data_IF_618855845317
#
_entry.id   IF_618855845317
#
_cell.length_a   1.000
_cell.length_b   1.000
_cell.length_c   1.000
_cell.angle_alpha   90.00
_cell.angle_beta   90.00
_cell.angle_gamma   90.00
#
_symmetry.space_group_name_H-M   'P 1'
#
loop_
_entity.id
_entity.type
_entity.pdbx_description
1 polymer ?
#
# COMPACT_ATOMS: atom_id res chain seq x y z
N UNK A 1 -2.06 11.86 -2.71
CA UNK A 1 -2.75 11.06 -1.60
C UNK A 1 -3.48 10.22 -2.11
N UNK A 2 -4.63 9.74 -1.25
CA UNK A 2 -4.89 8.22 -1.14
C UNK A 2 -5.60 8.03 -2.92
N UNK A 3 -6.87 8.98 -2.99
CA UNK A 3 -6.98 9.23 -4.70
C UNK A 3 -6.33 8.84 -5.51
N UNK A 4 -4.79 9.39 -5.63
CA UNK A 4 -3.77 9.37 -6.99
C UNK A 4 -3.09 8.20 -6.95
N UNK A 5 -2.92 7.49 -5.68
CA UNK A 5 -2.48 5.99 -5.89
C UNK A 5 -3.27 5.00 -6.48
N UNK A 6 -4.27 5.23 -5.68
CA UNK A 6 -5.68 4.45 -6.17
C UNK A 6 -5.48 4.32 -7.60
N UNK A 7 -5.66 5.64 -8.52
CA UNK A 7 -6.01 5.71 -10.03
C UNK A 7 -4.19 5.30 -10.79
N UNK A 8 -3.27 5.20 -9.77
CA UNK A 8 -1.80 4.62 -10.37
C UNK A 8 -2.18 3.44 -10.34
N UNK A 9 -1.97 2.62 -9.14
CA UNK A 9 -2.79 0.88 -9.22
C UNK A 9 -3.71 0.54 -10.72
N UNK A 10 -4.56 1.81 -11.10
CA UNK A 10 -5.12 1.50 -12.46
C UNK A 10 -4.30 1.38 -13.04
N UNK A 11 -3.56 2.23 -13.73
CA UNK A 11 -2.08 1.79 -14.57
C UNK A 11 -1.47 1.20 -14.98
N UNK A 12 -1.05 1.02 -13.50
CA UNK A 12 -0.63 -0.49 -12.94
C UNK A 12 -0.42 -1.64 -13.64
N UNK A 13 -1.92 -1.88 -13.40
CA UNK A 13 -2.60 -3.04 -14.02
C UNK A 13 -2.45 -2.86 -15.75
N UNK A 14 -3.35 -1.67 -16.68
CA UNK A 14 -2.79 -1.88 -17.62
C UNK A 14 -1.44 -1.85 -18.53
N UNK A 15 -0.45 -1.30 -17.53
CA UNK A 15 0.95 -1.43 -18.08
C UNK A 15 1.69 -3.06 -18.09
N UNK A 16 0.47 -3.76 -17.11
CA UNK A 16 1.47 -4.99 -16.83
C UNK A 16 0.80 -5.91 -18.28
N UNK A 17 -0.28 -4.89 -18.44
CA UNK A 17 -1.19 -5.87 -19.40
C UNK A 17 -0.17 -6.34 -20.83
N UNK A 18 -0.10 -4.63 -21.31
CA UNK A 18 0.44 -4.43 -22.51
C UNK A 18 1.90 -4.76 -22.58
N UNK A 19 2.78 -5.04 -21.20
CA UNK A 19 3.86 -5.60 -21.55
C UNK A 19 3.66 -7.22 -21.68
N UNK A 20 3.18 -7.88 -20.87
CA UNK A 20 2.48 -8.70 -21.54
C UNK A 20 2.50 -9.76 -22.90
N UNK A 21 1.60 -8.59 -23.50
CA UNK A 21 1.28 -8.99 -24.84
C UNK A 21 2.53 -8.39 -25.76
N UNK A 22 3.17 -7.76 -25.25
CA UNK A 22 4.63 -7.27 -26.57
C UNK A 22 5.61 -8.24 -26.03
N UNK A 23 5.64 -9.12 -25.32
CA UNK A 23 6.82 -10.17 -24.53
C UNK A 23 5.52 -11.21 -26.18
N UNK A 24 4.43 -11.50 -25.73
CA UNK A 24 3.73 -12.66 -26.77
C UNK A 24 4.31 -12.26 -27.70
N UNK A 25 4.60 -11.28 -28.57
CA UNK A 25 4.32 -10.82 -29.75
C UNK A 25 5.75 -11.23 -30.23
N UNK A 26 6.93 -10.99 -29.16
CA UNK A 26 8.41 -11.27 -29.78
C UNK A 26 8.60 -12.28 -29.32
N UNK A 27 8.08 -13.62 -30.02
CA UNK A 27 8.39 -15.11 -29.93
C UNK A 27 9.58 -15.34 -30.75
N UNK A 28 11.34 -15.45 -29.93
CA UNK A 28 11.74 -15.72 -30.77
C UNK A 28 12.67 -16.90 -29.97
N UNK A 29 12.05 -18.64 -30.10
CA UNK A 29 12.42 -19.66 -29.48
C UNK A 29 13.84 -19.30 -29.43
N UNK A 30 14.70 -19.56 -28.39
CA UNK A 30 15.62 -20.00 -27.82
C UNK A 30 15.24 -20.67 -26.36
N UNK A 31 15.34 -21.50 -25.93
CA UNK A 31 15.19 -21.83 -24.46
C UNK A 31 15.15 -21.36 -23.72
N UNK A 32 17.02 -20.65 -23.58
CA UNK A 32 17.11 -20.03 -22.53
C UNK A 32 16.41 -18.83 -22.15
N UNK A 33 16.27 -18.28 -23.68
CA UNK A 33 15.32 -16.89 -23.44
C UNK A 33 13.88 -16.66 -23.04
N UNK A 34 13.45 -17.77 -23.05
CA UNK A 34 11.84 -18.43 -23.27
C UNK A 34 12.06 -18.72 -21.12
N UNK A 35 12.87 -19.38 -20.77
CA UNK A 35 13.05 -19.36 -19.37
C UNK A 35 13.43 -18.27 -18.39
N UNK A 36 14.19 -17.22 -19.31
CA UNK A 36 14.14 -15.64 -18.10
C UNK A 36 13.31 -15.03 -18.78
N UNK A 37 12.78 -15.24 -19.56
CA UNK A 37 10.55 -14.23 -20.26
C UNK A 37 9.78 -14.49 -18.92
N UNK A 38 10.37 -15.91 -18.87
CA UNK A 38 9.16 -16.86 -18.01
C UNK A 38 9.59 -16.46 -16.47
N UNK A 39 10.88 -15.94 -15.61
CA UNK A 39 11.01 -15.71 -14.44
C UNK A 39 10.56 -14.64 -14.53
N UNK A 40 10.92 -13.68 -15.72
CA UNK A 40 10.75 -12.03 -15.50
C UNK A 40 9.55 -11.82 -15.27
N UNK A 41 7.78 -12.51 -16.25
CA UNK A 41 7.03 -12.61 -16.07
C UNK A 41 6.56 -13.07 -14.37
N UNK A 42 6.66 -13.95 -13.88
CA UNK A 42 6.88 -14.69 -12.61
C UNK A 42 6.90 -13.42 -11.67
N UNK A 43 7.92 -12.70 -11.46
CA UNK A 43 8.77 -11.50 -10.81
C UNK A 43 7.60 -10.64 -11.17
N UNK A 44 6.89 -10.11 -12.35
CA UNK A 44 6.07 -9.01 -12.14
C UNK A 44 4.75 -9.31 -11.90
N UNK A 45 4.50 -10.47 -11.79
CA UNK A 45 3.36 -10.91 -11.24
C UNK A 45 3.31 -10.93 -10.16
N UNK A 46 4.56 -11.51 -9.33
CA UNK A 46 4.55 -11.40 -8.02
C UNK A 46 4.69 -9.94 -7.71
N UNK A 47 4.86 -9.38 -8.00
CA UNK A 47 5.11 -7.63 -7.42
C UNK A 47 4.38 -6.82 -7.62
N UNK A 48 3.35 -7.04 -8.79
CA UNK A 48 2.19 -6.83 -8.87
C UNK A 48 0.85 -7.04 -8.01
N UNK A 49 1.08 -8.25 -7.39
CA UNK A 49 0.46 -8.68 -6.04
C UNK A 49 0.33 -8.09 -4.94
N UNK A 50 1.94 -7.96 -4.79
CA UNK A 50 2.29 -7.14 -3.43
C UNK A 50 1.51 -6.01 -3.67
N UNK A 51 2.08 -5.11 -4.74
CA UNK A 51 0.82 -3.56 -4.59
C UNK A 51 -0.32 -3.79 -4.42
N UNK A 52 -0.84 -4.85 -4.82
CA UNK A 52 -2.46 -5.03 -4.32
C UNK A 52 -2.51 -5.42 -2.60
N UNK A 53 -1.61 -6.26 -2.33
CA UNK A 53 -1.65 -6.59 -0.53
C UNK A 53 -1.13 -5.39 -0.27
N UNK A 54 -0.04 -4.21 -0.65
CA UNK A 54 -0.25 -3.09 0.42
C UNK A 54 -1.28 -2.08 0.26
N UNK A 55 -1.95 -1.99 -1.19
CA UNK A 55 -2.52 -1.07 -1.15
C UNK A 55 -4.08 -1.00 -0.26
N UNK A 56 -3.97 -2.47 -0.17
CA UNK A 56 -5.13 -2.59 1.32
C UNK A 56 -4.85 -3.03 2.40
N UNK A 57 -3.63 -2.98 2.58
CA UNK A 57 -3.17 -2.48 4.08
C UNK A 57 -2.80 -1.03 4.08
N UNK A 58 -2.92 -0.16 2.97
CA UNK A 58 -2.71 0.79 3.78
C UNK A 58 -4.47 1.06 3.76
N UNK A 59 -5.57 0.89 3.11
CA UNK A 59 -6.75 1.07 3.27
C UNK A 59 -7.36 0.64 4.90
N UNK A 60 -6.78 -0.27 5.09
CA UNK A 60 -6.76 -0.59 6.76
C UNK A 60 -6.18 0.29 7.65
N UNK A 61 -5.13 0.70 7.30
CA UNK A 61 -4.62 2.08 8.20
C UNK A 61 -5.14 2.88 8.13
N UNK A 62 -5.77 3.88 7.11
CA UNK A 62 -6.52 5.00 6.87
C UNK A 62 -7.90 4.66 7.79
N UNK A 63 -8.20 3.22 7.59
CA UNK A 63 -9.55 2.94 8.92
C UNK A 63 -9.45 2.99 10.26
N UNK A 64 -8.29 2.22 10.68
CA UNK A 64 -7.73 2.32 11.54
C UNK A 64 -7.59 3.76 12.58
N UNK A 65 -6.38 4.88 11.51
CA UNK A 65 -6.36 6.16 12.12
C UNK A 65 -8.07 6.97 12.42
N UNK A 66 -9.11 6.45 11.32
CA UNK A 66 -10.24 6.85 11.38
C UNK A 66 -10.88 7.05 12.97
N UNK A 67 -11.04 5.93 13.19
CA UNK A 67 -11.33 4.74 14.25
C UNK A 67 -10.23 5.42 15.67
N UNK A 68 -8.98 5.42 15.47
CA UNK A 68 -8.29 6.36 16.53
C UNK A 68 -8.38 7.54 16.87
N UNK A 69 -9.26 8.32 15.85
CA UNK A 69 -9.45 9.62 15.56
C UNK A 69 -10.38 10.11 16.39
N UNK A 70 -11.26 9.26 16.40
CA UNK A 70 -12.78 9.50 16.80
C UNK A 70 -12.55 9.11 18.31
N UNK A 71 -11.93 8.20 18.51
CA UNK A 71 -11.89 7.63 20.04
C UNK A 71 -10.97 8.93 20.61
N UNK A 72 -10.02 9.55 20.01
CA UNK A 72 -9.36 10.75 21.06
C UNK A 72 -10.26 12.01 20.80
N UNK A 73 -11.10 11.96 19.85
CA UNK A 73 -12.05 13.21 20.21
C UNK A 73 -12.65 13.09 21.57
N UNK A 74 -13.55 11.96 21.52
CA UNK A 74 -14.44 11.70 22.64
C UNK A 74 -13.53 11.41 23.80
N UNK A 75 -12.67 10.58 24.02
CA UNK A 75 -11.49 11.20 25.44
C UNK A 75 -11.08 12.29 25.21
N UNK A 76 -10.98 12.90 24.88
CA UNK A 76 -10.70 14.35 25.21
C UNK A 76 -11.77 14.93 25.56
N UNK A 77 -12.86 15.27 24.78
CA UNK A 77 -14.23 15.84 25.59
C UNK A 77 -14.44 15.21 26.87
N UNK A 78 -13.72 14.03 27.05
CA UNK A 78 -14.39 13.33 28.05
C UNK A 78 -13.31 14.14 29.73
N UNK A 79 -12.44 14.03 29.06
CA UNK A 79 -11.58 14.38 29.51
C UNK A 79 -10.98 15.84 30.10
N UNK A 80 -11.85 16.66 29.21
CA UNK A 80 -11.99 18.32 29.39
C UNK A 80 -13.30 18.45 30.52
N UNK A 81 -14.10 17.81 30.49
CA UNK A 81 -15.30 17.71 31.42
C UNK A 81 -14.91 16.75 32.88
N UNK A 82 -13.55 16.47 32.59
CA UNK A 82 -12.74 15.64 34.21
C UNK A 82 -13.81 14.10 34.44
N UNK A 83 -14.17 13.49 33.53
CA UNK A 83 -14.83 12.17 33.45
C UNK A 83 -13.85 10.61 33.71
N UNK A 84 -12.30 11.25 32.65
CA UNK A 84 -11.40 10.85 32.70
C UNK A 84 -10.30 11.15 33.59
N UNK A 85 -9.37 10.47 33.79
CA UNK A 85 -7.88 10.36 34.31
C UNK A 85 -6.94 11.25 32.93
N UNK A 86 -5.45 11.55 33.62
CA UNK A 86 -4.82 11.62 32.26
C UNK A 86 -4.03 10.56 31.84
N UNK A 87 -4.06 9.25 32.39
CA UNK A 87 -3.45 8.17 31.75
C UNK A 87 -4.41 8.05 30.70
N UNK A 88 -5.75 7.82 31.25
CA UNK A 88 -6.65 7.23 30.10
C UNK A 88 -6.38 8.40 28.67
N UNK A 89 -6.31 9.34 28.72
CA UNK A 89 -6.30 10.42 27.91
C UNK A 89 -5.18 10.25 26.74
N UNK A 90 -4.06 10.37 27.57
CA UNK A 90 -2.62 9.73 27.55
C UNK A 90 -2.51 8.38 26.44
N UNK A 91 -3.67 7.20 27.15
CA UNK A 91 -3.36 6.21 26.17
C UNK A 91 -3.99 6.55 25.00
N UNK A 92 -5.44 7.18 24.63
CA UNK A 92 -6.16 7.74 23.59
C UNK A 92 -5.52 8.37 23.08
N UNK A 93 -4.75 9.60 22.93
CA UNK A 93 -3.25 9.70 22.34
C UNK A 93 -2.45 9.01 21.64
N UNK A 94 -1.74 8.40 22.46
CA UNK A 94 -0.39 7.25 21.84
C UNK A 94 -1.36 6.34 20.70
N UNK A 95 -2.51 6.05 21.27
CA UNK A 95 -3.50 5.05 20.18
C UNK A 95 -3.55 5.82 18.78
N UNK A 96 -3.93 7.11 18.23
CA UNK A 96 -3.63 8.01 17.61
C UNK A 96 -2.51 7.97 16.75
N UNK A 97 -1.19 8.33 17.91
CA UNK A 97 -0.11 8.50 17.37
C UNK A 97 0.49 7.64 16.62
N UNK A 98 0.28 5.64 17.02
CA UNK A 98 0.35 4.83 16.48
C UNK A 98 -0.46 4.47 14.88
N UNK A 99 -1.39 4.83 15.22
CA UNK A 99 -2.03 4.83 13.90
C UNK A 99 -1.46 5.76 12.82
N UNK A 100 -1.30 7.13 13.32
CA UNK A 100 -0.84 7.62 12.00
C UNK A 100 0.19 7.21 11.54
N UNK A 101 1.18 6.64 12.17
CA UNK A 101 2.64 6.42 12.26
C UNK A 101 2.53 4.86 11.42
N UNK A 102 1.42 4.38 11.65
CA UNK A 102 1.45 3.02 10.84
C UNK A 102 0.62 3.25 9.14
N UNK A 103 -0.38 4.57 9.74
CA UNK A 103 -0.80 4.45 7.62
C UNK A 103 0.53 5.34 7.26
N UNK A 104 1.67 6.21 7.66
CA UNK A 104 2.61 6.84 6.80
C UNK A 104 3.65 6.09 6.18
N UNK A 105 3.73 4.66 7.57
CA UNK A 105 4.46 3.22 7.31
C UNK A 105 4.40 2.23 5.95
N UNK A 106 2.89 2.05 5.87
CA UNK A 106 1.97 1.71 4.83
C UNK A 106 2.18 2.15 3.76
N UNK A 107 1.94 4.04 3.62
CA UNK A 107 2.12 4.82 2.73
C UNK A 107 3.73 4.37 1.72
N UNK A 108 4.69 4.56 2.88
CA UNK A 108 5.99 4.22 2.47
C UNK A 108 6.17 2.82 1.89
N UNK A 109 5.94 1.85 2.00
CA UNK A 109 6.02 0.76 1.69
C UNK A 109 5.37 0.46 0.36
N UNK A 110 3.91 1.09 0.62
CA UNK A 110 3.46 1.63 -1.06
C UNK A 110 4.46 1.74 -2.06
N UNK A 111 4.44 2.90 -1.97
CA UNK A 111 5.41 3.31 -2.65
C UNK A 111 6.71 3.16 -2.96
N UNK A 112 7.79 2.51 -2.07
CA UNK A 112 8.68 2.10 -2.46
C UNK A 112 8.29 0.60 -3.27
N UNK A 113 7.44 0.04 -2.89
CA UNK A 113 7.07 -1.33 -4.09
C UNK A 113 6.76 -0.71 -5.24
N UNK A 114 6.11 0.65 -5.43
CA UNK A 114 5.79 0.85 -6.91
C UNK A 114 7.10 1.09 -7.10
N UNK A 115 8.10 2.04 -6.94
CA UNK A 115 9.16 2.24 -7.47
C UNK A 115 9.88 1.25 -7.97
N UNK A 116 9.83 -0.25 -7.58
CA UNK A 116 10.45 -1.26 -7.62
C UNK A 116 9.80 -1.79 -8.81
N UNK A 117 8.02 -2.12 -8.84
CA UNK A 117 7.40 -2.05 -9.83
C UNK A 117 7.26 -1.83 -10.92
N UNK A 118 8.30 -0.53 -10.94
CA UNK A 118 7.99 -0.04 -12.14
C UNK A 118 10.21 -0.26 -12.72
N UNK A 119 10.54 -0.40 -12.26
CA UNK A 119 12.15 -1.01 -12.36
C UNK A 119 12.08 -2.13 -12.91
N UNK A 120 11.26 -3.31 -13.02
CA UNK A 120 10.77 -4.45 -13.33
C UNK A 120 10.40 -4.27 -14.57
N UNK A 121 9.56 -3.07 -15.03
CA UNK A 121 8.70 -2.92 -16.37
C UNK A 121 10.05 -2.43 -17.61
N UNK A 122 11.35 -1.58 -16.65
CA UNK A 122 12.30 -1.70 -17.78
C UNK A 122 13.21 -2.54 -18.12
#
# INVERSE_FOLDING_TARGET
>A
STISISGTLFDWGSNYDAYKQTKNNTKIAQEDEKEAQDSIEVNLRTSYLELLRLSKLKESKEKALESSSENFRYQKQRYEEQLINSTDFLNAENSLRESEIGLVNAELDLYYQYKNYLTLLK
#
